data_IF_401512165565
#
_entry.id   IF_401512165565
#
_cell.length_a   1.000
_cell.length_b   1.000
_cell.length_c   1.000
_cell.angle_alpha   90.00
_cell.angle_beta   90.00
_cell.angle_gamma   90.00
#
_symmetry.space_group_name_H-M   'P 1'
#
loop_
_entity.id
_entity.type
_entity.pdbx_description
1 polymer ?
#
# COMPACT_ATOMS: atom_id res chain seq x y z
N UNK A 1 0.92 12.57 14.05
CA UNK A 1 1.77 11.85 14.45
C UNK A 1 1.42 10.48 15.23
N UNK A 2 1.30 9.18 14.70
CA UNK A 2 0.81 8.03 15.73
C UNK A 2 2.33 7.51 15.39
N UNK A 3 3.10 7.62 16.39
CA UNK A 3 4.88 6.59 16.32
C UNK A 3 4.96 5.81 17.55
N UNK A 4 4.46 5.01 17.13
CA UNK A 4 4.25 3.36 18.52
C UNK A 4 6.30 2.66 18.50
N UNK A 5 6.47 2.84 19.67
CA UNK A 5 7.81 1.90 19.75
C UNK A 5 7.65 0.19 20.49
N UNK A 6 8.44 -0.35 19.72
CA UNK A 6 7.95 -1.91 20.40
C UNK A 6 9.20 -2.56 21.15
N UNK A 7 9.69 -2.65 22.41
CA UNK A 7 10.70 -3.44 23.00
C UNK A 7 11.03 -4.45 22.40
N UNK A 8 12.04 -4.94 22.10
CA UNK A 8 12.50 -6.35 21.56
C UNK A 8 12.22 -6.89 20.63
N UNK A 9 11.45 -5.89 19.54
CA UNK A 9 11.17 -6.06 18.47
C UNK A 9 12.30 -6.03 17.44
N UNK A 10 12.07 -7.07 16.46
CA UNK A 10 12.71 -7.51 14.70
C UNK A 10 11.90 -6.23 13.68
N UNK A 11 12.12 -6.07 12.89
CA UNK A 11 11.93 -5.28 11.51
C UNK A 11 10.81 -6.22 11.01
N UNK A 12 10.41 -7.45 11.05
CA UNK A 12 9.34 -8.34 10.98
C UNK A 12 8.30 -8.31 12.00
N UNK A 13 8.79 -7.85 13.42
CA UNK A 13 7.65 -8.11 14.18
C UNK A 13 7.19 -6.33 13.61
N UNK A 14 7.72 -5.19 13.69
CA UNK A 14 7.56 -3.70 13.10
C UNK A 14 6.47 -3.92 11.79
N UNK A 15 7.08 -4.33 10.54
CA UNK A 15 5.85 -4.97 9.74
C UNK A 15 4.35 -5.78 10.06
N UNK A 16 4.39 -6.60 10.83
CA UNK A 16 3.24 -7.36 11.60
C UNK A 16 2.47 -6.30 12.40
N UNK A 17 3.04 -5.03 12.93
CA UNK A 17 2.06 -4.20 13.79
C UNK A 17 1.40 -3.34 12.83
N UNK A 18 2.77 -2.90 11.81
CA UNK A 18 1.90 -1.92 10.99
C UNK A 18 1.03 -2.69 10.30
N UNK A 19 0.63 -3.43 9.81
CA UNK A 19 0.12 -4.35 8.63
C UNK A 19 -1.82 -4.69 9.79
N UNK A 20 -0.98 -4.79 10.70
CA UNK A 20 -2.20 -4.92 11.76
C UNK A 20 -3.02 -4.20 12.30
N UNK A 21 -2.31 -2.86 12.75
CA UNK A 21 -3.13 -1.49 12.64
C UNK A 21 -3.72 -1.08 11.68
N UNK A 22 -2.93 -0.70 10.27
CA UNK A 22 -3.99 -0.37 9.29
C UNK A 22 -5.10 -1.38 8.77
N UNK A 23 -5.32 -2.29 8.79
CA UNK A 23 -6.10 -3.42 9.25
C UNK A 23 -7.35 -3.19 10.00
N UNK A 24 -6.59 -2.87 11.59
CA UNK A 24 -7.67 -3.03 12.39
C UNK A 24 -8.25 -1.28 12.14
N UNK A 25 -8.06 -0.25 11.86
CA UNK A 25 -8.08 0.91 11.64
C UNK A 25 -9.19 1.02 10.70
N UNK A 26 -9.13 -0.06 9.41
CA UNK A 26 -10.12 0.15 8.50
C UNK A 26 -11.36 -0.72 8.38
N UNK A 27 -11.28 -1.77 9.33
CA UNK A 27 -12.00 -2.43 9.87
C UNK A 27 -13.17 -1.70 10.70
N UNK A 28 -12.26 -1.31 11.68
CA UNK A 28 -13.00 -0.28 12.93
C UNK A 28 -13.59 0.45 11.93
N UNK A 29 -13.10 1.67 11.16
CA UNK A 29 -14.34 2.56 10.44
C UNK A 29 -15.19 1.46 10.14
N UNK A 30 -15.19 0.47 9.43
CA UNK A 30 -16.33 -0.21 8.26
C UNK A 30 -17.42 -0.67 9.37
N UNK A 31 -17.22 -0.74 10.80
CA UNK A 31 -17.97 -1.61 11.84
C UNK A 31 -18.46 -0.38 12.51
N UNK A 32 -17.78 0.97 12.53
CA UNK A 32 -18.53 1.89 14.32
C UNK A 32 -19.27 3.30 12.70
N UNK A 33 -18.70 3.51 11.16
CA UNK A 33 -19.19 4.67 10.64
C UNK A 33 -19.41 4.54 9.33
N UNK A 34 -20.12 3.10 8.98
CA UNK A 34 -20.33 3.01 7.95
C UNK A 34 -21.46 3.97 7.66
N UNK A 35 -22.37 4.54 7.95
CA UNK A 35 -23.05 5.81 7.09
C UNK A 35 -22.55 6.73 6.90
N UNK A 36 -21.47 7.23 7.77
CA UNK A 36 -20.97 8.66 7.05
C UNK A 36 -19.88 7.83 5.99
N UNK A 37 -19.67 6.55 5.66
CA UNK A 37 -18.57 6.26 4.78
C UNK A 37 -19.41 6.04 3.54
N UNK A 38 -20.96 5.93 3.49
CA UNK A 38 -21.89 5.68 2.56
C UNK A 38 -22.18 6.96 1.84
N UNK A 39 -22.47 7.90 2.74
CA UNK A 39 -22.51 9.27 2.63
C UNK A 39 -21.16 10.30 1.57
N UNK A 40 -19.65 9.41 1.89
CA UNK A 40 -18.51 9.87 1.03
C UNK A 40 -18.43 9.10 0.12
N UNK A 41 -19.08 8.23 0.12
CA UNK A 41 -19.29 7.16 -0.76
C UNK A 41 -19.96 7.42 -2.03
N UNK A 42 -20.95 8.12 -2.08
CA UNK A 42 -22.33 8.85 -2.94
C UNK A 42 -21.80 10.04 -3.21
N UNK A 43 -21.05 11.02 -2.43
CA UNK A 43 -20.60 12.21 -2.94
C UNK A 43 -18.90 12.57 -3.03
N UNK A 44 -18.55 11.87 -2.72
CA UNK A 44 -17.08 12.41 -3.19
C UNK A 44 -16.47 11.16 -4.34
N UNK A 45 -16.37 10.04 -3.21
CA UNK A 45 -15.85 8.68 -4.08
C UNK A 45 -16.66 7.56 -3.94
N UNK A 46 -17.02 6.82 -5.22
CA UNK A 46 -17.88 5.69 -4.96
C UNK A 46 -17.03 4.07 -4.69
N UNK A 47 -15.69 4.07 -4.73
CA UNK A 47 -15.28 2.81 -4.47
C UNK A 47 -13.93 3.20 -3.24
N UNK A 48 -14.45 3.84 -2.39
CA UNK A 48 -13.65 4.18 -1.49
C UNK A 48 -13.87 2.97 -0.02
N UNK A 49 -15.50 2.87 0.20
CA UNK A 49 -15.51 1.81 0.61
C UNK A 49 -14.90 0.06 0.16
N UNK A 50 -15.12 0.20 -0.90
CA UNK A 50 -14.34 -0.77 -1.17
C UNK A 50 -12.64 -1.42 -1.24
N UNK A 51 -12.50 -0.57 -1.72
CA UNK A 51 -11.05 0.21 -1.38
C UNK A 51 -10.49 -0.19 0.65
N UNK A 52 -11.43 -0.04 1.41
CA UNK A 52 -11.13 -0.08 2.82
C UNK A 52 -11.34 -1.28 2.57
N UNK A 53 -12.61 -2.25 2.58
CA UNK A 53 -12.48 -3.70 2.24
C UNK A 53 -11.46 -4.30 1.76
N UNK A 54 -10.66 -4.17 0.50
CA UNK A 54 -9.62 -4.40 0.23
C UNK A 54 -8.29 -4.58 1.41
N UNK A 55 -8.11 -3.08 1.34
CA UNK A 55 -6.81 -3.04 2.56
C UNK A 55 -6.97 -3.73 3.74
N UNK A 56 -8.52 -3.76 4.21
CA UNK A 56 -9.03 -4.80 5.43
C UNK A 56 -8.16 -6.53 5.06
N UNK A 57 -9.17 -7.02 4.30
CA UNK A 57 -9.02 -8.29 3.92
C UNK A 57 -7.42 -8.87 3.33
N UNK A 58 -6.83 -8.58 2.50
CA UNK A 58 -5.76 -8.25 1.59
C UNK A 58 -4.57 -8.87 2.58
N UNK A 59 -3.75 -9.65 2.46
CA UNK A 59 -2.20 -9.19 3.07
C UNK A 59 -1.22 -8.79 2.73
N UNK A 60 -0.57 -8.01 3.11
CA UNK A 60 0.49 -7.07 2.52
C UNK A 60 1.54 -7.43 2.35
N UNK A 61 1.78 -7.40 0.93
CA UNK A 61 2.78 -7.96 0.08
C UNK A 61 4.30 -7.78 0.53
N UNK A 62 5.19 -8.09 1.01
CA UNK A 62 6.75 -8.11 1.29
C UNK A 62 7.72 -8.10 0.17
N UNK A 63 8.06 -6.79 -0.05
CA UNK A 63 9.02 -6.52 -1.13
C UNK A 63 10.63 -5.86 -0.64
N UNK A 64 11.34 -6.37 -0.86
CA UNK A 64 13.01 -6.17 -0.79
C UNK A 64 12.99 -4.29 -1.43
N UNK A 65 13.58 -4.01 -1.56
CA UNK A 65 14.22 -2.91 -1.92
C UNK A 65 14.96 -3.08 -3.43
N UNK A 66 15.32 -4.12 -3.18
CA UNK A 66 16.09 -4.89 -4.63
C UNK A 66 15.39 -5.24 -5.61
N UNK A 67 14.22 -5.80 -5.17
CA UNK A 67 13.22 -6.43 -5.93
C UNK A 67 12.14 -5.23 -6.41
N UNK A 68 11.63 -4.34 -5.83
CA UNK A 68 11.00 -3.52 -5.96
C UNK A 68 11.89 -2.47 -7.39
N UNK A 69 13.03 -2.55 -7.34
CA UNK A 69 14.03 -1.34 -8.13
C UNK A 69 13.96 -2.31 -9.42
N UNK A 70 13.89 -3.86 -9.36
CA UNK A 70 14.54 -4.82 -10.43
C UNK A 70 12.80 -4.70 -11.37
N UNK A 71 11.45 -5.21 -10.53
CA UNK A 71 9.92 -4.76 -11.33
C UNK A 71 10.15 -3.25 -11.82
N UNK A 72 10.32 -2.36 -11.06
CA UNK A 72 10.59 -0.80 -12.04
C UNK A 72 11.58 -0.85 -13.42
N UNK A 73 12.61 -1.17 -12.67
CA UNK A 73 13.62 -1.23 -14.28
C UNK A 73 12.94 -2.15 -15.19
N UNK A 74 12.11 -3.45 -14.83
CA UNK A 74 11.45 -4.25 -16.38
C UNK A 74 10.33 -3.37 -16.57
N UNK A 75 9.50 -2.68 -16.07
CA UNK A 75 8.69 -2.09 -15.98
C UNK A 75 9.04 -0.72 -17.07
N UNK A 76 10.45 -0.26 -16.96
CA UNK A 76 11.14 0.50 -17.91
C UNK A 76 11.23 -0.43 -19.54
N UNK A 77 12.04 -1.38 -19.32
CA UNK A 77 11.87 -2.06 -20.29
C UNK A 77 11.13 -2.10 -21.38
N UNK A 78 9.94 -2.78 -20.70
CA UNK A 78 8.38 -2.80 -21.43
C UNK A 78 7.93 -1.38 -21.77
N UNK A 79 8.51 -0.13 -21.87
CA UNK A 79 8.05 0.55 -22.45
C UNK A 79 7.16 1.81 -21.34
N UNK A 80 7.25 1.57 -20.07
CA UNK A 80 6.91 2.51 -19.25
C UNK A 80 8.04 3.75 -18.74
N UNK A 81 7.47 5.15 -19.26
CA UNK A 81 8.08 5.82 -18.62
C UNK A 81 7.39 6.82 -17.65
N UNK A 82 8.49 7.02 -16.74
CA UNK A 82 8.88 7.61 -15.38
C UNK A 82 9.12 9.06 -15.11
N UNK A 83 8.32 9.83 -14.57
CA UNK A 83 9.23 11.27 -14.34
C UNK A 83 10.57 11.38 -14.26
N UNK A 84 11.07 10.37 -12.59
CA UNK A 84 11.90 10.24 -12.10
C UNK A 84 12.67 9.05 -12.31
N UNK A 85 13.83 9.00 -12.10
CA UNK A 85 14.98 8.05 -12.95
C UNK A 85 14.27 6.56 -11.97
N UNK A 86 14.57 5.39 -12.38
CA UNK A 86 14.64 4.74 -11.93
C UNK A 86 15.89 3.78 -11.70
N UNK A 87 16.84 3.41 -10.65
CA UNK A 87 17.66 2.85 -10.39
C UNK A 87 17.94 2.34 -8.81
N UNK A 88 19.00 1.53 -8.47
CA UNK A 88 19.53 1.21 -7.12
C UNK A 88 20.61 2.27 -6.82
N UNK A 89 20.14 2.44 -5.31
CA UNK A 89 20.44 3.59 -4.50
C UNK A 89 19.94 4.54 -4.53
N UNK A 90 18.99 5.04 -5.21
CA UNK A 90 18.00 5.89 -4.63
C UNK A 90 16.77 5.86 -4.34
N UNK A 91 16.43 6.62 -3.71
CA UNK A 91 14.75 6.72 -3.08
C UNK A 91 13.90 6.41 -4.33
N UNK A 92 12.36 6.19 -3.96
CA UNK A 92 11.55 5.54 -4.61
C UNK A 92 10.81 7.15 -4.87
N UNK A 93 10.37 7.40 -6.37
CA UNK A 93 9.31 8.72 -6.01
C UNK A 93 7.62 8.07 -5.67
N UNK A 94 7.25 8.76 -5.21
CA UNK A 94 5.34 8.16 -5.36
C UNK A 94 4.71 7.92 -6.43
N UNK A 95 5.56 8.56 -7.68
CA UNK A 95 4.89 7.35 -9.21
C UNK A 95 5.62 6.11 -9.16
N UNK A 96 6.68 5.41 -8.49
CA UNK A 96 7.46 4.31 -8.65
C UNK A 96 6.68 3.47 -7.44
N UNK A 97 5.99 4.30 -6.40
CA UNK A 97 5.46 3.71 -5.05
C UNK A 97 3.57 3.52 -6.03
N UNK A 98 3.11 4.35 -6.71
CA UNK A 98 1.78 4.09 -7.27
C UNK A 98 2.16 2.86 -8.00
N UNK A 99 3.15 3.11 -8.92
CA UNK A 99 3.14 1.47 -10.06
C UNK A 99 3.48 0.56 -9.38
N UNK A 100 4.46 0.09 -7.85
CA UNK A 100 3.86 -0.98 -7.72
C UNK A 100 2.62 -1.51 -6.78
N UNK A 101 2.18 -0.58 -6.30
CA UNK A 101 0.85 -0.89 -5.47
C UNK A 101 -0.34 -0.73 -6.06
N UNK A 102 -0.80 -0.08 -7.54
CA UNK A 102 -1.85 -0.15 -8.17
C UNK A 102 -1.93 -0.85 -9.24
N UNK A 103 -0.89 -1.63 -10.16
CA UNK A 103 -0.73 -2.44 -11.05
C UNK A 103 -0.74 -3.96 -10.30
N UNK A 104 -1.71 -4.60 -11.21
CA UNK A 104 -2.53 -6.27 -10.71
C UNK A 104 -1.49 -7.39 -10.95
N UNK A 105 -0.71 -6.35 -12.23
CA UNK A 105 0.47 -7.52 -12.89
C UNK A 105 1.31 -7.58 -12.32
N UNK A 106 1.87 -6.96 -11.18
CA UNK A 106 3.48 -6.87 -10.89
C UNK A 106 2.74 -7.64 -9.70
N UNK A 107 1.93 -8.34 -9.09
CA UNK A 107 2.22 -9.16 -8.24
C UNK A 107 1.79 -8.94 -6.85
N UNK A 108 1.44 -7.77 -6.56
CA UNK A 108 1.21 -6.97 -5.39
C UNK A 108 -0.38 -6.34 -5.32
N UNK A 109 -1.28 -6.71 -6.07
CA UNK A 109 -2.55 -6.44 -6.10
C UNK A 109 -3.54 -7.62 -6.05
N UNK A 110 -3.71 -7.97 -4.71
CA UNK A 110 -4.52 -9.50 -4.79
C UNK A 110 -5.77 -8.79 -4.35
#
# INVERSE_FOLDING_TARGET
MVEPEIAFAELKDDMNCAEAYVKFLCQWLLDNCLEDMEFMADKFDKGCIDRLKLVASTPFIRVSYTEAVEILEDAVKNGKKFENEVKWGIDLASEHERFLTENKENGFAS
#
